data_IF_313448142392
#
_entry.id   IF_313448142392
#
_cell.length_a   1.000
_cell.length_b   1.000
_cell.length_c   1.000
_cell.angle_alpha   90.00
_cell.angle_beta   90.00
_cell.angle_gamma   90.00
#
_symmetry.space_group_name_H-M   'P 1'
#
loop_
_entity.id
_entity.type
_entity.pdbx_description
1 polymer ?
#
# COMPACT_ATOMS: atom_id res chain seq x y z
N UNK A 1 -17.35 11.01 -7.62
CA UNK A 1 -15.98 10.22 -7.73
C UNK A 1 -14.54 11.52 -7.02
N UNK A 2 -14.71 11.52 -5.93
CA UNK A 2 -13.82 12.08 -4.91
C UNK A 2 -12.82 11.13 -4.57
N UNK A 3 -11.58 10.94 -5.53
CA UNK A 3 -10.43 10.50 -5.11
C UNK A 3 -10.22 11.52 -3.86
N UNK A 4 -10.69 11.89 -3.16
CA UNK A 4 -10.07 12.99 -1.88
C UNK A 4 -10.41 12.45 -0.46
N UNK A 5 -10.78 11.32 -0.88
CA UNK A 5 -11.02 10.80 1.34
C UNK A 5 -9.54 10.38 1.79
N UNK A 6 -8.47 11.39 1.79
CA UNK A 6 -7.49 11.60 2.07
C UNK A 6 -7.74 12.26 3.41
N UNK A 7 -8.70 11.24 4.21
CA UNK A 7 -8.34 11.29 5.94
C UNK A 7 -6.88 11.56 6.40
N UNK A 8 -6.21 12.68 7.58
CA UNK A 8 -5.15 12.48 7.73
C UNK A 8 -4.38 11.45 7.98
N UNK A 9 -5.64 10.48 8.79
CA UNK A 9 -5.16 8.97 9.41
C UNK A 9 -4.92 8.37 8.35
N UNK A 10 -5.92 8.33 7.20
CA UNK A 10 -4.65 7.15 5.91
C UNK A 10 -3.75 7.58 5.53
N UNK A 11 -3.27 8.90 5.46
CA UNK A 11 -2.14 9.01 5.13
C UNK A 11 -1.02 8.49 5.63
N UNK A 12 -1.17 8.74 7.05
CA UNK A 12 0.20 8.76 7.96
C UNK A 12 -0.24 7.15 8.16
N UNK A 13 -1.38 6.06 7.86
CA UNK A 13 -1.45 4.47 8.00
C UNK A 13 -0.55 4.14 6.60
N UNK A 14 -1.04 4.55 5.40
CA UNK A 14 -0.15 4.77 4.23
C UNK A 14 1.20 4.38 4.44
N UNK A 15 1.92 6.08 4.80
CA UNK A 15 3.63 6.04 4.97
C UNK A 15 3.86 4.87 5.81
N UNK A 16 2.89 5.05 6.75
CA UNK A 16 3.73 3.81 8.08
C UNK A 16 3.98 2.71 7.28
N UNK A 17 3.03 1.60 6.66
CA UNK A 17 3.06 1.05 5.81
C UNK A 17 3.98 0.72 5.18
N UNK A 18 4.35 1.72 4.00
CA UNK A 18 5.56 1.65 3.38
C UNK A 18 6.96 1.70 4.19
N UNK A 19 7.27 2.52 5.40
CA UNK A 19 7.82 2.50 5.87
C UNK A 19 8.65 1.40 6.44
N UNK A 20 7.14 0.12 6.72
CA UNK A 20 7.30 -0.73 7.51
C UNK A 20 8.04 -2.06 6.54
N UNK A 21 7.07 -1.83 4.63
CA UNK A 21 7.69 -2.94 4.54
C UNK A 21 8.55 -2.31 3.47
N UNK A 22 9.06 -1.71 3.33
CA UNK A 22 9.46 -1.12 2.38
C UNK A 22 11.43 -0.10 2.62
N UNK A 23 11.60 0.32 4.06
CA UNK A 23 12.52 1.04 4.22
C UNK A 23 12.63 2.49 3.82
N UNK A 24 11.57 2.73 3.08
CA UNK A 24 11.49 3.83 2.40
C UNK A 24 11.80 4.95 3.91
N UNK A 25 12.02 5.96 3.69
CA UNK A 25 12.10 7.24 4.32
C UNK A 25 11.17 8.73 4.28
N UNK A 26 10.92 8.33 5.39
CA UNK A 26 9.57 9.80 5.12
C UNK A 26 9.62 10.97 4.02
N UNK A 27 11.07 11.30 3.99
CA UNK A 27 11.65 12.18 3.47
C UNK A 27 11.30 11.61 2.02
N UNK A 28 11.37 10.52 1.40
CA UNK A 28 11.27 10.11 0.20
C UNK A 28 10.03 9.89 -0.41
N UNK A 29 9.16 9.59 0.78
CA UNK A 29 7.24 9.23 0.59
C UNK A 29 6.88 10.81 0.01
N UNK A 30 7.68 11.83 1.14
CA UNK A 30 6.70 13.35 0.67
C UNK A 30 7.51 14.10 -0.51
N UNK A 31 8.91 13.48 -0.93
CA UNK A 31 9.48 13.99 -1.80
C UNK A 31 8.56 13.46 -3.51
N UNK A 32 7.87 12.05 -3.42
CA UNK A 32 7.23 11.79 -4.92
C UNK A 32 6.33 12.31 -5.00
N UNK A 33 6.00 12.56 -6.01
CA UNK A 33 4.76 13.00 -6.99
C UNK A 33 3.30 12.72 -6.59
N UNK A 34 2.46 13.37 -6.31
CA UNK A 34 0.95 12.88 -5.50
C UNK A 34 0.31 11.34 -6.41
N UNK A 35 1.35 11.59 -7.75
CA UNK A 35 0.41 10.59 -8.90
C UNK A 35 1.40 9.18 -8.80
N UNK A 36 2.48 9.22 -8.30
CA UNK A 36 3.59 7.96 -7.91
C UNK A 36 3.21 7.40 -6.85
N UNK A 37 2.34 7.51 -6.02
CA UNK A 37 2.12 7.13 -4.60
C UNK A 37 0.94 6.38 -4.71
N UNK A 38 -0.22 6.98 -6.19
CA UNK A 38 -1.44 6.23 -6.56
C UNK A 38 -0.89 5.02 -6.91
N UNK A 39 0.33 4.39 -8.30
CA UNK A 39 0.73 3.59 -8.70
C UNK A 39 0.68 2.69 -7.64
N UNK A 40 2.18 2.92 -7.11
CA UNK A 40 2.72 2.39 -6.10
C UNK A 40 1.85 1.21 -5.03
N UNK A 41 0.86 2.27 -4.43
CA UNK A 41 -0.58 1.64 -3.65
C UNK A 41 -0.99 0.86 -4.25
N UNK A 42 -1.39 0.78 -5.74
CA UNK A 42 -2.14 0.23 -6.29
C UNK A 42 -1.18 -1.13 -6.55
N UNK A 43 -0.37 -0.78 -6.87
CA UNK A 43 0.52 -2.40 -7.07
C UNK A 43 0.83 -3.12 -5.44
N UNK A 44 0.92 -2.61 -4.65
CA UNK A 44 1.43 -2.91 -3.34
C UNK A 44 -0.24 -3.33 -2.82
N UNK A 45 -1.62 -3.56 -2.85
CA UNK A 45 -2.77 -3.64 -3.18
C UNK A 45 -2.93 -4.90 -3.61
N UNK A 46 -2.17 -5.08 -4.49
CA UNK A 46 -2.86 -6.17 -5.62
C UNK A 46 -1.51 -7.26 -5.21
N UNK A 47 -0.14 -6.99 -4.79
CA UNK A 47 0.51 -7.80 -4.17
C UNK A 47 -0.19 -8.59 -2.31
N UNK A 48 -0.60 -7.94 -1.76
CA UNK A 48 -1.03 -7.85 -0.94
C UNK A 48 -2.65 -9.29 -0.95
N UNK A 49 -3.09 -8.90 -2.44
CA UNK A 49 -4.21 -9.64 -2.91
C UNK A 49 -3.85 -10.98 -2.96
N UNK A 50 -2.88 -11.33 -4.27
CA UNK A 50 -2.19 -12.16 -4.84
C UNK A 50 -1.68 -12.97 -3.52
N UNK A 51 -1.06 -12.96 -2.23
CA UNK A 51 -0.20 -13.36 -0.99
C UNK A 51 -1.78 -13.71 -0.44
N UNK A 52 -3.10 -13.23 0.04
CA UNK A 52 -4.22 -13.94 0.57
C UNK A 52 -4.49 -14.68 -0.32
N UNK A 53 -4.59 -14.51 -2.17
CA UNK A 53 -5.36 -15.77 -2.61
C UNK A 53 -4.41 -17.17 -2.52
N UNK A 54 -3.15 -16.52 -2.42
CA UNK A 54 -2.28 -18.12 -2.38
C UNK A 54 -2.46 -18.67 -1.21
N UNK A 55 -2.44 -18.09 0.15
CA UNK A 55 -2.40 -18.73 1.12
C UNK A 55 -3.86 -19.24 1.16
N UNK A 56 -4.88 -18.19 1.03
CA UNK A 56 -6.15 -19.63 0.68
C UNK A 56 -6.13 -20.75 0.14
N UNK A 57 -5.25 -20.46 -0.84
CA UNK A 57 -5.08 -21.35 -1.58
C UNK A 57 -4.60 -23.01 -1.21
N UNK A 58 -3.74 -22.78 -0.29
CA UNK A 58 -2.87 -23.65 0.61
C UNK A 58 -3.62 -23.82 1.91
N UNK A 59 -4.71 -23.47 2.29
CA UNK A 59 -5.26 -23.81 3.29
C UNK A 59 -6.58 -24.56 2.41
N UNK A 60 -6.79 -25.05 1.37
CA UNK A 60 -7.76 -25.53 0.77
C UNK A 60 -7.15 -27.30 0.47
N UNK A 61 -5.97 -26.98 0.08
CA UNK A 61 -5.04 -28.54 -0.24
C UNK A 61 -4.70 -29.34 0.93
N UNK A 62 -4.90 -28.58 2.42
CA UNK A 62 -4.70 -29.44 3.21
C UNK A 62 -6.54 -29.97 4.02
#
# INVERSE_FOLDING_TARGET
MSLFHENLENYFKTNFLLMQEHKYSLTEIESWVPWERQVYISMLIQHLKKKREDAKSDKWRQ
#
